data_IF_688461412083
#
_entry.id   IF_688461412083
#
_cell.length_a   1.000
_cell.length_b   1.000
_cell.length_c   1.000
_cell.angle_alpha   90.00
_cell.angle_beta   90.00
_cell.angle_gamma   90.00
#
_symmetry.space_group_name_H-M   'P 1'
#
loop_
_entity.id
_entity.type
_entity.pdbx_description
1 polymer ?
#
# COMPACT_ATOMS: atom_id res chain seq x y z
N UNK A 1 -38.50 24.66 7.06
CA UNK A 1 -37.53 23.80 5.93
C UNK A 1 -36.31 23.76 6.40
N UNK A 2 -35.92 22.67 7.36
CA UNK A 2 -34.98 21.35 6.77
C UNK A 2 -33.28 21.71 7.37
N UNK A 3 -32.91 20.93 8.08
CA UNK A 3 -31.94 20.63 9.07
C UNK A 3 -31.00 19.85 7.76
N UNK A 4 -30.16 20.25 7.17
CA UNK A 4 -29.28 19.53 6.52
C UNK A 4 -28.01 18.64 7.32
N UNK A 5 -28.53 17.75 7.75
CA UNK A 5 -27.67 16.73 8.60
C UNK A 5 -27.03 15.97 7.45
N UNK A 6 -26.14 16.34 6.72
CA UNK A 6 -25.23 15.75 5.78
C UNK A 6 -24.50 14.94 6.27
N UNK A 7 -24.99 13.57 6.78
CA UNK A 7 -24.61 12.40 7.00
C UNK A 7 -23.13 12.08 6.30
N UNK A 8 -22.09 12.09 6.60
CA UNK A 8 -20.74 11.65 5.81
C UNK A 8 -20.85 10.20 5.84
N UNK A 9 -21.35 9.72 4.79
CA UNK A 9 -21.30 8.25 4.29
C UNK A 9 -20.01 7.45 3.78
N UNK A 10 -19.26 7.67 4.81
CA UNK A 10 -17.86 7.03 4.02
C UNK A 10 -18.73 5.75 3.63
N UNK A 11 -18.55 6.33 2.17
CA UNK A 11 -19.19 5.41 0.76
C UNK A 11 -17.16 4.41 0.42
N UNK A 12 -17.55 3.51 1.13
CA UNK A 12 -16.40 2.21 1.13
C UNK A 12 -16.42 2.29 -0.76
N UNK A 13 -15.69 3.06 -1.62
CA UNK A 13 -15.92 3.32 -2.69
C UNK A 13 -14.22 1.99 -2.95
N UNK A 14 -14.95 0.64 -2.83
CA UNK A 14 -14.62 -0.33 -3.82
C UNK A 14 -14.25 -0.06 -4.80
N UNK A 15 -12.39 0.63 -5.45
CA UNK A 15 -12.47 1.33 -6.38
C UNK A 15 -12.18 -0.41 -7.59
N UNK A 16 -13.54 -0.79 -8.27
CA UNK A 16 -13.86 -1.85 -9.37
C UNK A 16 -12.31 -2.11 -9.59
N UNK A 17 -11.43 -3.09 -9.74
CA UNK A 17 -10.42 -3.04 -10.30
C UNK A 17 -10.44 -3.78 -11.49
N UNK A 18 -11.36 -3.65 -12.14
CA UNK A 18 -11.98 -4.79 -13.66
C UNK A 18 -11.70 -3.98 -14.90
N UNK A 19 -11.47 -2.37 -14.83
CA UNK A 19 -12.08 -1.65 -15.97
C UNK A 19 -10.58 -0.73 -15.96
N UNK A 20 -9.07 -1.10 -15.25
CA UNK A 20 -7.78 -0.69 -15.56
C UNK A 20 -7.71 -0.62 -17.17
N UNK A 21 -7.40 -0.10 -18.28
CA UNK A 21 -6.50 0.30 -19.22
C UNK A 21 -5.22 -0.23 -18.60
N UNK A 22 -4.34 -0.63 -19.32
CA UNK A 22 -2.73 -0.27 -18.61
C UNK A 22 -2.42 0.79 -18.29
N UNK A 23 -2.99 1.50 -16.97
CA UNK A 23 -2.31 2.66 -16.79
C UNK A 23 -0.90 2.31 -16.05
N UNK A 24 0.17 2.62 -16.01
CA UNK A 24 1.36 2.61 -15.48
C UNK A 24 1.23 3.14 -14.08
N UNK A 25 1.49 1.91 -13.44
CA UNK A 25 1.30 2.22 -11.81
C UNK A 25 2.19 3.14 -10.97
N UNK A 26 1.44 4.54 -10.30
CA UNK A 26 2.45 5.30 -10.59
C UNK A 26 2.95 5.02 -8.73
N UNK A 27 4.03 6.15 -8.64
CA UNK A 27 4.93 5.50 -6.85
C UNK A 27 3.89 5.20 -5.87
N UNK A 28 2.78 6.18 -5.58
CA UNK A 28 2.21 6.46 -4.57
C UNK A 28 1.57 4.87 -4.37
N UNK A 29 0.60 4.50 -5.80
CA UNK A 29 0.02 3.27 -5.99
C UNK A 29 1.09 2.28 -5.64
N UNK A 30 2.52 2.29 -6.12
CA UNK A 30 3.49 0.98 -5.53
C UNK A 30 3.59 1.06 -4.05
N UNK A 31 3.75 2.27 -3.14
CA UNK A 31 4.22 2.42 -1.80
C UNK A 31 3.25 1.96 -1.14
N UNK A 32 1.29 2.49 -1.69
CA UNK A 32 -0.05 1.90 -0.95
C UNK A 32 0.23 0.43 -0.55
N UNK A 33 0.56 -0.29 -1.87
CA UNK A 33 0.35 -1.26 -2.04
C UNK A 33 1.64 -2.41 -1.32
N UNK A 34 2.67 -1.60 -1.28
CA UNK A 34 4.10 -2.45 0.03
C UNK A 34 3.12 -2.18 1.23
N UNK A 35 3.06 -0.76 1.92
CA UNK A 35 2.20 -0.76 2.98
C UNK A 35 1.64 -1.63 3.83
N UNK A 36 0.07 -1.75 2.40
CA UNK A 36 -0.65 -2.40 2.67
C UNK A 36 -0.12 -4.34 3.05
N UNK A 37 0.89 -4.70 2.55
CA UNK A 37 0.97 -5.75 2.35
C UNK A 37 2.09 -5.99 3.65
N UNK A 38 2.72 -4.95 4.31
CA UNK A 38 3.59 -5.35 5.38
C UNK A 38 2.84 -4.81 6.62
N UNK A 39 1.62 -4.63 6.38
CA UNK A 39 0.41 -3.76 7.70
C UNK A 39 0.87 -4.62 9.03
N UNK A 40 1.10 -6.02 9.11
CA UNK A 40 0.92 -6.99 9.97
C UNK A 40 2.61 -7.57 10.09
N UNK A 41 3.35 -7.21 9.98
CA UNK A 41 4.94 -7.97 9.50
C UNK A 41 5.00 -8.65 8.64
N UNK A 42 5.77 -8.72 7.23
CA UNK A 42 5.94 -9.74 6.33
C UNK A 42 7.14 -9.90 6.13
N UNK A 43 7.21 -10.98 5.35
CA UNK A 43 8.57 -11.62 4.79
C UNK A 43 8.76 -10.82 3.74
N UNK A 44 9.87 -10.56 3.52
CA UNK A 44 10.03 -9.40 1.50
C UNK A 44 9.20 -10.07 0.57
N UNK A 45 9.51 -11.64 0.44
CA UNK A 45 8.41 -12.33 -0.22
C UNK A 45 7.14 -12.25 -0.51
N UNK A 46 6.54 -12.04 0.85
CA UNK A 46 5.27 -12.04 1.07
C UNK A 46 5.06 -10.16 0.19
N UNK A 47 5.52 -9.63 0.77
CA UNK A 47 5.49 -7.95 0.37
C UNK A 47 5.39 -8.13 -1.28
N UNK A 48 6.81 -8.75 -2.01
CA UNK A 48 6.71 -8.83 -3.26
C UNK A 48 6.01 -9.48 -4.20
N UNK A 49 4.77 -10.40 -3.83
CA UNK A 49 3.72 -11.05 -4.11
C UNK A 49 2.79 -9.88 -3.76
N UNK A 50 2.28 -9.94 -3.16
CA UNK A 50 1.01 -9.05 -2.44
C UNK A 50 1.12 -7.59 -3.34
N UNK A 51 2.48 -7.03 -3.41
CA UNK A 51 2.39 -5.75 -4.08
C UNK A 51 2.57 -5.89 -5.64
N UNK A 52 2.55 -6.87 -6.17
CA UNK A 52 2.76 -7.48 -7.67
C UNK A 52 4.15 -6.43 -8.37
N UNK A 53 5.50 -6.55 -7.69
CA UNK A 53 6.70 -5.96 -7.85
C UNK A 53 7.47 -6.86 -8.23
N UNK A 54 8.85 -6.21 -9.27
CA UNK A 54 10.26 -6.56 -9.11
C UNK A 54 10.95 -6.52 -8.11
N UNK A 55 11.76 -7.53 -7.89
CA UNK A 55 12.58 -7.57 -6.32
C UNK A 55 13.37 -6.06 -6.23
N UNK A 56 13.95 -5.48 -7.34
CA UNK A 56 14.85 -4.31 -7.14
C UNK A 56 14.17 -3.27 -7.51
N UNK A 57 12.73 -2.94 -7.84
CA UNK A 57 12.19 -1.81 -7.66
C UNK A 57 11.43 -2.00 -5.91
N UNK A 58 11.24 -3.04 -5.56
CA UNK A 58 10.47 -3.38 -4.10
C UNK A 58 11.90 -2.99 -3.22
N UNK A 59 13.33 -2.91 -3.67
CA UNK A 59 14.35 -3.03 -2.46
C UNK A 59 14.26 -1.42 -2.41
N UNK A 60 13.98 -0.55 -3.52
CA UNK A 60 13.93 0.62 -3.70
C UNK A 60 13.11 1.57 -2.76
N UNK A 61 12.02 0.81 -2.66
CA UNK A 61 10.44 1.15 -1.87
C UNK A 61 10.69 0.87 -0.61
N UNK A 62 11.17 -0.05 -0.19
CA UNK A 62 11.68 -0.74 0.65
C UNK A 62 12.52 0.22 1.94
N UNK A 63 13.78 1.04 0.76
CA UNK A 63 14.71 1.68 1.39
C UNK A 63 14.45 3.00 1.81
N UNK A 64 13.32 3.19 1.20
CA UNK A 64 12.38 4.47 1.33
C UNK A 64 11.61 4.72 2.30
N UNK A 65 10.67 3.47 2.37
CA UNK A 65 9.68 3.26 3.63
C UNK A 65 10.73 3.35 4.98
N UNK A 66 11.67 2.66 5.23
CA UNK A 66 12.77 2.83 6.30
C UNK A 66 13.45 3.91 6.44
N UNK A 67 13.62 5.01 5.62
CA UNK A 67 14.19 6.27 5.48
C UNK A 67 13.40 7.38 5.78
N UNK A 68 12.00 7.14 5.63
CA UNK A 68 11.04 7.98 6.07
C UNK A 68 10.48 7.05 7.33
N UNK A 69 10.27 6.15 8.01
CA UNK A 69 9.61 6.18 9.22
C UNK A 69 8.11 5.47 8.73
N UNK A 70 8.57 5.02 7.29
CA UNK A 70 7.21 4.19 6.88
C UNK A 70 7.20 2.25 7.62
N UNK A 71 7.98 2.24 7.30
CA UNK A 71 8.66 0.73 7.43
C UNK A 71 9.81 0.79 8.24
N UNK A 72 9.47 -0.86 9.58
CA UNK A 72 10.23 -1.18 10.45
C UNK A 72 11.58 -2.13 10.45
N UNK A 73 12.56 -2.48 10.36
CA UNK A 73 13.01 -3.76 10.39
C UNK A 73 12.56 -4.91 11.57
N UNK A 74 12.03 -5.52 11.44
CA UNK A 74 11.94 -6.52 12.99
C UNK A 74 13.01 -7.98 12.79
N UNK A 75 13.80 -7.19 13.50
CA UNK A 75 15.12 -8.35 13.69
C UNK A 75 14.89 -8.88 15.13
N UNK A 76 14.26 -10.22 15.07
CA UNK A 76 14.25 -11.05 16.15
C UNK A 76 15.38 -11.21 16.66
N UNK A 77 16.06 -10.29 17.23
CA UNK A 77 17.33 -10.75 18.51
C UNK A 77 16.84 -11.38 19.30
N UNK A 78 16.97 -13.04 19.36
CA UNK A 78 17.02 -13.91 20.89
C UNK A 78 18.19 -14.81 20.51
#
# INVERSE_FOLDING_TARGET
MTENKGSLKWRKRFFSYTELRRKRRTGAVLLRDILVAAERGAKKTHIMFGSNMNPLVLKRYLEFGMQHGLLTHYNREG
#
